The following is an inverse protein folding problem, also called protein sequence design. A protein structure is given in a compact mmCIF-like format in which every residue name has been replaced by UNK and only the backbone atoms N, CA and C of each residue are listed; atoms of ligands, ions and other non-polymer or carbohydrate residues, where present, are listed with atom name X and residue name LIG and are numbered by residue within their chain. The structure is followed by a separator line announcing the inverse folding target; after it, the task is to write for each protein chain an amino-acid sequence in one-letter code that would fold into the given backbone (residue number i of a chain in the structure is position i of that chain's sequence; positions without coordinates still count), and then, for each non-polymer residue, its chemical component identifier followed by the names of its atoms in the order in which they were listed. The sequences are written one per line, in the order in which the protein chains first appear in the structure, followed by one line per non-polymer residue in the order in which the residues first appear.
data_IF_093985888297
#
_entry.id   IF_093985888297
#
_cell.length_a   1.000
_cell.length_b   1.000
_cell.length_c   1.000
_cell.angle_alpha   90.00
_cell.angle_beta   90.00
_cell.angle_gamma   90.00
#
_symmetry.space_group_name_H-M   'P 1'
#
loop_
_entity.id
_entity.type
_entity.pdbx_description
1 polymer ?
#
# COMPACT_ATOMS: atom_id res chain seq x y z
N UNK A 1 -3.90 0.92 16.11
CA UNK A 1 -2.77 1.03 14.98
C UNK A 1 -2.20 0.24 16.02
N UNK A 2 -2.14 -1.32 15.14
CA UNK A 2 -0.67 -2.44 15.68
C UNK A 2 0.18 -2.52 14.50
N UNK A 3 1.24 -2.38 14.81
CA UNK A 3 2.04 -2.57 14.09
C UNK A 3 3.76 -3.61 14.69
N UNK A 4 4.08 -4.01 13.97
CA UNK A 4 4.86 -5.59 14.03
C UNK A 4 5.60 -5.67 13.04
N UNK A 5 6.98 -5.92 13.13
CA UNK A 5 8.28 -6.12 12.49
C UNK A 5 9.22 -7.18 12.42
N UNK A 6 9.28 -7.92 11.69
CA UNK A 6 10.20 -9.10 11.35
C UNK A 6 11.46 -8.59 10.21
N UNK A 7 12.58 -9.45 10.12
CA UNK A 7 13.27 -9.45 9.54
C UNK A 7 13.38 -8.94 7.91
N UNK A 8 11.82 -9.39 7.16
CA UNK A 8 11.79 -9.58 5.78
C UNK A 8 9.99 -8.98 5.89
N UNK A 9 9.49 -8.59 6.62
CA UNK A 9 8.21 -8.37 6.89
C UNK A 9 7.31 -7.18 7.97
N UNK A 10 6.47 -6.67 7.28
CA UNK A 10 6.01 -5.69 8.33
C UNK A 10 4.54 -5.77 8.24
N UNK A 11 3.86 -6.01 9.54
CA UNK A 11 2.42 -5.90 9.61
C UNK A 11 1.91 -5.07 10.59
N UNK A 12 0.86 -4.39 9.75
CA UNK A 12 -0.04 -3.26 10.06
C UNK A 12 -1.37 -3.78 10.23
N UNK A 13 -2.13 -3.04 11.44
CA UNK A 13 -3.43 -3.60 11.82
C UNK A 13 -3.79 -2.08 12.05
N UNK A 14 -4.74 -1.76 11.49
CA UNK A 14 -5.89 -0.57 11.50
C UNK A 14 -7.18 -1.09 11.70
N UNK A 15 -7.58 0.31 12.92
CA UNK A 15 -9.12 -0.46 12.65
C UNK A 15 -9.43 1.67 12.83
N UNK A 16 -10.40 1.75 12.74
CA UNK A 16 -11.46 2.95 12.84
C UNK A 16 -12.63 2.41 13.26
N UNK A 17 -13.09 3.52 14.35
CA UNK A 17 -13.82 3.67 14.94
C UNK A 17 -15.08 4.61 14.65
N UNK A 18 -16.25 4.49 14.67
CA UNK A 18 -17.45 5.86 14.35
C UNK A 18 -18.03 5.27 12.76
N UNK A 19 -19.18 6.40 12.98
CA UNK A 19 -19.71 6.65 11.63
C UNK A 19 -19.20 7.25 10.44
N UNK A 20 -18.57 6.76 9.42
CA UNK A 20 -18.22 6.63 8.15
C UNK A 20 -18.48 6.77 6.75
N UNK A 21 -18.79 7.60 5.68
CA UNK A 21 -19.30 7.28 4.93
C UNK A 21 -18.41 6.52 3.63
N UNK A 22 -17.02 6.83 4.15
CA UNK A 22 -15.61 6.91 3.15
C UNK A 22 -14.64 6.73 3.63
N UNK A 23 -13.67 5.67 3.93
CA UNK A 23 -12.63 5.65 4.66
C UNK A 23 -11.62 4.60 4.16
N UNK A 24 -10.48 5.48 4.05
CA UNK A 24 -9.43 4.56 3.08
C UNK A 24 -8.04 4.81 3.89
N UNK A 25 -7.05 3.98 3.72
CA UNK A 25 -6.00 3.93 3.59
C UNK A 25 -5.02 4.21 2.27
N UNK A 26 -4.01 4.73 2.73
CA UNK A 26 -3.29 5.08 1.66
C UNK A 26 -1.70 4.81 1.64
N UNK A 27 -1.56 3.94 1.08
CA UNK A 27 0.36 3.70 0.85
C UNK A 27 0.75 4.42 -0.33
N UNK A 28 1.91 4.84 -0.43
CA UNK A 28 2.39 5.72 -1.56
C UNK A 28 3.89 4.86 -0.97
N UNK A 29 4.05 4.29 -2.58
CA UNK A 29 5.42 3.54 -2.32
C UNK A 29 6.31 4.43 -3.15
N UNK A 30 7.87 4.52 -2.93
CA UNK A 30 9.08 4.93 -3.15
C UNK A 30 8.62 4.46 -5.36
N UNK A 31 9.41 5.88 -5.80
CA UNK A 31 9.52 5.94 -6.96
C UNK A 31 10.24 5.04 -8.02
N UNK A 32 11.24 4.21 -6.92
CA UNK A 32 11.85 3.37 -7.30
C UNK A 32 11.14 1.78 -6.98
N UNK A 33 9.95 1.94 -6.67
CA UNK A 33 9.26 0.55 -6.13
C UNK A 33 8.11 0.44 -7.65
N UNK A 34 8.74 -0.33 -8.70
CA UNK A 34 8.05 -0.76 -9.84
C UNK A 34 7.39 -1.97 -9.36
N UNK A 35 5.82 -1.59 -9.49
CA UNK A 35 4.88 -1.99 -9.67
C UNK A 35 5.31 -3.59 -11.19
N UNK A 36 4.29 -4.21 -10.72
CA UNK A 36 4.46 -5.57 -11.62
C UNK A 36 3.14 -5.72 -11.95
N UNK A 37 2.77 -5.70 -12.74
CA UNK A 37 1.20 -5.74 -13.07
C UNK A 37 0.47 -4.30 -13.84
N UNK A 38 -0.68 -4.24 -13.79
CA UNK A 38 -1.52 -3.20 -14.67
C UNK A 38 -2.34 -2.66 -13.39
N UNK A 39 -1.89 -1.04 -13.47
CA UNK A 39 -2.88 0.08 -12.62
C UNK A 39 -4.22 -0.18 -12.15
N UNK A 40 -4.74 -0.53 -13.57
CA UNK A 40 -6.65 -0.91 -13.69
C UNK A 40 -6.88 -1.52 -13.14
N UNK A 41 -6.55 -2.11 -12.07
CA UNK A 41 -7.32 -3.36 -11.25
C UNK A 41 -7.46 -3.28 -9.90
N UNK A 42 -8.46 -3.35 -9.46
CA UNK A 42 -8.71 -3.79 -7.62
C UNK A 42 -8.01 -5.06 -7.31
N UNK A 43 -7.23 -4.77 -6.54
CA UNK A 43 -6.49 -5.87 -5.77
C UNK A 43 -6.11 -6.42 -4.66
N UNK A 44 -6.44 -7.58 -3.73
CA UNK A 44 -6.07 -8.06 -2.50
C UNK A 44 -4.27 -8.37 -2.09
N UNK A 45 -3.65 -8.22 -3.36
CA UNK A 45 -2.26 -9.06 -2.87
C UNK A 45 -1.37 -8.04 -4.41
N UNK A 46 -0.17 -7.37 -4.17
CA UNK A 46 0.20 -6.98 -5.27
C UNK A 46 1.97 -6.89 -5.17
N UNK A 47 2.63 -7.16 -6.30
CA UNK A 47 3.99 -7.68 -6.37
C UNK A 47 4.48 -6.39 -6.78
N UNK A 48 5.93 -6.00 -6.26
CA UNK A 48 6.05 -4.71 -6.70
C UNK A 48 7.75 -5.02 -6.67
N UNK A 49 8.70 -4.05 -7.64
CA UNK A 49 9.81 -4.92 -7.43
C UNK A 49 10.67 -3.19 -7.09
N UNK A 50 12.05 -3.71 -6.56
CA UNK A 50 12.84 -2.56 -6.26
C UNK A 50 14.79 -2.82 -6.44
N UNK A 51 14.95 -2.77 -7.46
CA UNK A 51 15.82 -3.72 -8.67
C UNK A 51 15.91 -5.34 -8.54
N UNK A 52 16.51 -5.82 -7.87
CA UNK A 52 16.97 -6.91 -8.18
C UNK A 52 15.97 -7.79 -6.96
N UNK A 53 14.83 -7.30 -5.70
CA UNK A 53 14.10 -7.29 -4.89
C UNK A 53 12.83 -7.48 -5.34
N UNK A 54 11.54 -8.68 -4.52
CA UNK A 54 10.66 -8.71 -4.81
C UNK A 54 10.05 -8.20 -3.44
N UNK A 55 9.34 -7.22 -3.17
CA UNK A 55 7.82 -6.69 -2.20
C UNK A 55 6.69 -6.95 -2.91
N UNK A 56 5.75 -7.65 -1.66
CA UNK A 56 4.74 -8.07 -2.04
C UNK A 56 3.82 -7.29 -1.05
N UNK A 57 2.65 -6.52 -1.28
CA UNK A 57 1.85 -6.26 -0.40
C UNK A 57 0.63 -6.59 -0.51
N UNK A 58 0.11 -6.97 0.73
CA UNK A 58 -1.38 -8.02 0.78
C UNK A 58 -2.35 -7.39 1.76
N UNK A 59 -3.41 -7.52 1.51
CA UNK A 59 -4.31 -7.24 2.98
C UNK A 59 -5.66 -8.30 2.90
N UNK A 60 -6.02 -8.10 4.52
CA UNK A 60 -7.01 -9.23 4.75
C UNK A 60 -8.58 -8.44 4.50
N UNK A 61 -8.61 -7.12 3.85
CA UNK A 61 -9.42 -5.77 4.17
C UNK A 61 -9.93 -6.11 2.43
N UNK A 62 -10.65 -5.01 2.19
CA UNK A 62 -11.81 -5.00 1.04
C UNK A 62 -10.22 -4.70 -0.21
N UNK A 63 -10.69 -5.37 -1.41
CA UNK A 63 -9.88 -5.01 -2.45
C UNK A 63 -9.46 -3.67 -2.62
N UNK A 64 -8.19 -3.04 -3.00
CA UNK A 64 -7.08 -2.04 -3.00
C UNK A 64 -7.09 -2.03 -4.42
N UNK A 65 -7.68 -0.45 -4.62
CA UNK A 65 -7.42 -0.01 -6.21
C UNK A 65 -5.58 0.84 -6.11
N UNK A 66 -5.33 0.48 -7.44
CA UNK A 66 -3.71 1.63 -7.48
C UNK A 66 -4.34 2.68 -8.21
N UNK A 67 -3.26 3.44 -8.04
CA UNK A 67 -3.69 5.47 -8.39
C UNK A 67 -1.97 5.27 -9.33
N UNK A 68 -2.13 6.17 -9.71
CA UNK A 68 -0.71 7.35 -9.85
C UNK A 68 -0.82 8.67 -9.29
N UNK A 69 0.36 9.02 -8.65
CA UNK A 69 0.62 10.07 -7.14
C UNK A 69 2.06 10.30 -7.91
N UNK A 70 2.69 11.28 -7.16
CA UNK A 70 3.57 12.50 -7.09
C UNK A 70 4.17 12.54 -5.70
N UNK A 71 5.53 12.39 -5.66
CA UNK A 71 6.36 12.17 -4.86
C UNK A 71 7.45 13.75 -5.10
N UNK A 72 7.88 13.70 -3.88
CA UNK A 72 8.22 15.38 -4.20
C UNK A 72 9.65 15.26 -2.98
N UNK A 73 10.68 14.96 -3.28
CA UNK A 73 11.65 14.34 -2.40
C UNK A 73 12.65 15.91 -2.68
N UNK A 74 12.51 16.90 -3.05
CA UNK A 74 12.98 18.51 -3.18
C UNK A 74 12.26 18.97 -3.70
N UNK A 75 12.70 20.14 -3.23
CA UNK A 75 12.10 21.52 -3.92
C UNK A 75 11.79 21.25 -5.54
N UNK A 76 10.46 21.46 -6.03
CA UNK A 76 11.28 22.08 -7.82
C UNK A 76 11.11 20.32 -8.49
N UNK A 77 11.10 19.27 -8.14
CA UNK A 77 11.44 17.80 -8.35
C UNK A 77 9.78 17.42 -7.93
N UNK A 78 9.82 16.71 -9.03
CA UNK A 78 8.30 15.69 -9.15
C UNK A 78 8.52 14.75 -9.67
N UNK A 79 8.79 13.35 -8.56
CA UNK A 79 8.73 12.01 -9.53
C UNK A 79 7.52 11.21 -9.32
N UNK A 80 6.80 10.91 -10.57
CA UNK A 80 5.59 9.92 -10.66
C UNK A 80 5.81 8.66 -9.70
N UNK A 81 4.69 8.12 -8.49
CA UNK A 81 4.90 7.18 -8.08
C UNK A 81 3.66 6.09 -8.07
N UNK A 82 3.58 5.30 -7.46
CA UNK A 82 2.10 4.40 -7.67
C UNK A 82 1.32 4.66 -6.04
N UNK A 83 0.02 4.82 -5.72
CA UNK A 83 -0.76 4.82 -4.96
C UNK A 83 -1.73 3.49 -4.48
N UNK A 84 -1.40 2.91 -3.83
CA UNK A 84 -2.22 1.85 -3.19
C UNK A 84 -3.57 2.11 -2.24
N UNK A 85 -4.78 2.22 -2.58
CA UNK A 85 -5.24 2.85 -1.85
C UNK A 85 -6.49 1.68 -1.40
N UNK A 86 -6.71 1.33 -0.31
CA UNK A 86 -7.06 0.14 0.18
C UNK A 86 -8.97 0.53 1.37
N UNK A 87 -9.81 0.44 0.83
CA UNK A 87 -11.15 0.58 1.24
C UNK A 87 -11.10 0.64 3.05
N UNK A 88 -11.40 1.27 3.80
CA UNK A 88 -11.74 0.19 5.33
C UNK A 88 -13.42 -0.05 5.34
N UNK A 89 -13.83 -1.15 5.77
CA UNK A 89 -14.93 -1.77 6.04
C UNK A 89 -14.49 -1.96 7.51
N UNK A 90 -15.86 -2.06 8.25
CA UNK A 90 -16.14 -1.95 9.45
C UNK A 90 -15.00 -3.49 10.38
N UNK A 91 -14.44 -3.01 11.09
CA UNK A 91 -13.49 -3.95 11.92
C UNK A 91 -11.82 -4.10 11.37
N UNK A 92 -10.93 -4.49 12.13
CA UNK A 92 -9.70 -3.96 11.85
C UNK A 92 -9.08 -5.16 10.45
N UNK A 93 -8.59 -3.78 9.78
CA UNK A 93 -7.95 -4.51 8.65
C UNK A 93 -6.08 -4.39 8.74
N UNK A 94 -6.09 -5.63 8.46
CA UNK A 94 -4.43 -6.21 8.69
C UNK A 94 -4.05 -6.08 7.05
N UNK A 95 -3.20 -5.43 6.77
CA UNK A 95 -1.90 -4.96 5.64
C UNK A 95 -0.42 -5.86 6.26
N UNK A 96 -0.28 -6.63 5.42
CA UNK A 96 1.07 -7.53 5.32
C UNK A 96 2.19 -6.89 4.34
N UNK A 97 3.29 -6.04 4.12
CA UNK A 97 4.74 -6.08 2.92
C UNK A 97 5.37 -6.74 3.63
N UNK A 98 5.73 -7.61 2.77
CA UNK A 98 7.16 -8.96 2.93
C UNK A 98 7.92 -8.37 1.62
N UNK A 99 9.54 -8.45 1.79
CA UNK A 99 10.13 -8.53 1.08
C UNK A 99 11.34 -9.09 1.03
N UNK A 100 11.84 -10.34 -0.16
CA UNK A 100 13.30 -11.08 -0.54
C UNK A 100 14.05 -10.59 -1.63
#
# INVERSE_FOLDING_TARGET
HGLAIADNRLDITDELEGTYQHAVDRFHWHPDVVLQGDLARKVQNVTFRVGDREVRWASNGPAARLEKGSYYPEFGLILPDVILVAAFQKGPVSTSISWQ
#
